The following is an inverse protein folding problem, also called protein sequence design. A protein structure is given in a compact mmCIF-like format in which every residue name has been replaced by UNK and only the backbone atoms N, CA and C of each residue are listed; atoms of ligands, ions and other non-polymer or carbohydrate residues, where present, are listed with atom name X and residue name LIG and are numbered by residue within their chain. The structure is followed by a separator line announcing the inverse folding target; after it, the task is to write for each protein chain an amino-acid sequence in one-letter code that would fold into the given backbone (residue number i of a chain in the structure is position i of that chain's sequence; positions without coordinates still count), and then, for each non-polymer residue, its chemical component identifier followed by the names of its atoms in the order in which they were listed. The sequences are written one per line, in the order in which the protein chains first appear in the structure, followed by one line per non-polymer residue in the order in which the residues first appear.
data_IF_993660165357
#
_entry.id   IF_993660165357
#
_cell.length_a   1.000
_cell.length_b   1.000
_cell.length_c   1.000
_cell.angle_alpha   90.00
_cell.angle_beta   90.00
_cell.angle_gamma   90.00
#
_symmetry.space_group_name_H-M   'P 1'
#
loop_
_entity.id
_entity.type
_entity.pdbx_description
1 polymer ?
#
# COMPACT_ATOMS: atom_id res chain seq x y z
N UNK A 1 8.15 -5.66 55.54
CA UNK A 1 7.52 -5.35 54.37
C UNK A 1 8.61 -5.22 53.23
N UNK A 2 8.11 -6.61 52.24
CA UNK A 2 9.01 -6.71 51.41
C UNK A 2 8.03 -7.25 50.20
N UNK A 3 8.12 -6.29 49.16
CA UNK A 3 7.44 -6.88 47.90
C UNK A 3 8.29 -6.76 47.15
N UNK A 4 8.47 -8.84 46.76
CA UNK A 4 9.38 -8.75 45.73
C UNK A 4 8.80 -9.54 44.90
N UNK A 5 7.91 -9.87 43.72
CA UNK A 5 7.35 -10.70 43.16
C UNK A 5 8.10 -10.52 41.58
N UNK A 6 9.63 -11.37 41.28
CA UNK A 6 9.95 -10.91 39.38
C UNK A 6 9.67 -11.92 38.94
N UNK A 7 8.19 -11.03 37.80
CA UNK A 7 7.62 -11.58 36.65
C UNK A 7 8.64 -11.94 35.57
N UNK A 8 9.23 -13.17 36.01
CA UNK A 8 9.83 -13.77 34.77
C UNK A 8 9.20 -14.28 33.95
N UNK A 9 8.43 -13.64 32.97
CA UNK A 9 7.57 -13.66 31.62
C UNK A 9 8.67 -14.82 30.35
N UNK A 10 9.18 -15.66 30.78
CA UNK A 10 9.79 -16.60 29.90
C UNK A 10 8.86 -17.25 28.77
N UNK A 11 9.04 -17.21 27.47
CA UNK A 11 8.65 -17.44 26.10
C UNK A 11 8.10 -19.05 26.60
N UNK A 12 8.41 -19.74 27.24
CA UNK A 12 7.92 -21.06 27.30
C UNK A 12 6.23 -20.65 28.08
N UNK A 13 5.73 -20.29 28.68
CA UNK A 13 4.96 -19.82 29.83
C UNK A 13 3.95 -19.36 29.10
N UNK A 14 3.77 -18.55 27.93
CA UNK A 14 2.98 -18.48 26.76
C UNK A 14 2.54 -19.36 25.99
N UNK A 15 3.44 -20.67 25.74
CA UNK A 15 3.16 -21.84 24.50
C UNK A 15 2.29 -22.66 25.47
N UNK A 16 2.41 -23.16 26.49
CA UNK A 16 1.27 -23.71 27.85
C UNK A 16 -0.05 -23.59 27.73
N UNK A 17 -0.52 -22.10 27.37
CA UNK A 17 -1.77 -21.33 27.54
C UNK A 17 -2.48 -21.08 26.34
N UNK A 18 -1.49 -21.54 25.21
CA UNK A 18 -2.57 -21.55 23.80
C UNK A 18 -3.06 -22.82 23.70
N UNK A 19 -4.83 -22.71 23.05
CA UNK A 19 -5.10 -23.89 22.60
C UNK A 19 -4.43 -24.54 21.35
N UNK A 20 -4.89 -26.26 21.90
CA UNK A 20 -4.15 -26.91 21.21
C UNK A 20 -3.99 -27.22 19.84
N UNK A 21 -5.39 -26.53 19.40
CA UNK A 21 -5.71 -26.01 17.58
C UNK A 21 -4.95 -25.05 17.72
N UNK A 22 -5.13 -24.21 17.99
CA UNK A 22 -4.07 -23.22 17.59
C UNK A 22 -2.79 -23.18 17.39
N UNK A 23 -2.37 -23.85 18.94
CA UNK A 23 -0.45 -24.86 18.40
C UNK A 23 -0.54 -25.64 16.93
N UNK A 24 -1.13 -26.19 16.79
CA UNK A 24 -1.00 -27.23 15.39
C UNK A 24 -1.25 -26.14 14.60
N UNK A 25 -1.82 -24.99 14.36
CA UNK A 25 -1.76 -24.29 13.20
C UNK A 25 -0.43 -23.55 13.25
N UNK A 26 -0.25 -23.23 14.15
CA UNK A 26 1.16 -22.87 14.33
C UNK A 26 2.32 -23.50 13.73
N UNK A 27 2.55 -24.80 14.34
CA UNK A 27 3.51 -25.97 14.04
C UNK A 27 3.61 -26.14 12.26
N UNK A 28 2.52 -25.75 11.44
CA UNK A 28 2.00 -25.91 9.77
C UNK A 28 2.20 -24.40 9.34
N UNK A 29 3.47 -24.54 8.41
CA UNK A 29 4.20 -23.73 7.71
C UNK A 29 3.46 -22.64 6.86
N UNK A 30 2.61 -23.45 6.53
CA UNK A 30 1.65 -22.95 5.40
C UNK A 30 0.47 -21.80 5.97
N UNK A 31 0.33 -22.76 7.28
CA UNK A 31 -1.09 -21.81 8.06
C UNK A 31 0.20 -20.42 9.36
N UNK A 32 0.95 -20.71 9.28
CA UNK A 32 2.02 -19.76 10.21
C UNK A 32 2.43 -18.75 9.14
N UNK A 33 2.81 -18.59 7.91
CA UNK A 33 2.67 -17.76 6.61
C UNK A 33 1.48 -17.22 6.49
N UNK A 34 0.63 -17.92 6.74
CA UNK A 34 -0.84 -16.77 6.54
C UNK A 34 -0.81 -16.05 7.57
N UNK A 35 -1.29 -16.70 8.80
CA UNK A 35 -0.95 -16.05 10.07
C UNK A 35 -0.24 -14.39 9.71
N UNK A 36 1.33 -14.93 9.95
CA UNK A 36 1.95 -13.67 9.69
C UNK A 36 1.55 -12.93 8.54
N UNK A 37 1.25 -13.11 7.72
CA UNK A 37 0.77 -12.13 6.34
C UNK A 37 -0.29 -11.28 6.98
N UNK A 38 -1.44 -12.03 7.40
CA UNK A 38 -2.35 -11.58 7.99
C UNK A 38 -2.32 -10.17 9.25
N UNK A 39 -1.78 -10.58 10.18
CA UNK A 39 -0.92 -10.20 11.27
C UNK A 39 -0.12 -8.62 11.23
N UNK A 40 0.27 -9.11 10.00
CA UNK A 40 1.75 -8.12 9.78
C UNK A 40 0.87 -6.74 9.13
N UNK A 41 -0.27 -7.72 8.18
CA UNK A 41 -0.64 -6.66 7.16
C UNK A 41 -1.66 -5.72 7.83
N UNK A 42 -2.68 -5.75 9.01
CA UNK A 42 -3.21 -5.37 9.86
C UNK A 42 -2.50 -4.71 10.62
N UNK A 43 -1.07 -4.54 11.25
CA UNK A 43 -0.63 -3.76 11.75
C UNK A 43 0.05 -2.42 11.32
N UNK A 44 0.36 -3.32 9.85
CA UNK A 44 1.35 -2.32 8.86
C UNK A 44 -0.45 -1.22 8.17
N UNK A 45 -1.62 -1.68 8.04
CA UNK A 45 -2.60 -0.60 8.00
C UNK A 45 -2.62 0.14 9.06
N UNK A 46 -2.54 -0.52 10.10
CA UNK A 46 -3.40 0.51 10.92
C UNK A 46 -2.17 1.55 11.21
N UNK A 47 -0.87 1.02 11.11
CA UNK A 47 0.45 1.90 11.58
C UNK A 47 0.30 2.96 10.15
N UNK A 48 0.33 2.69 9.10
CA UNK A 48 0.13 3.48 8.00
C UNK A 48 -1.04 4.70 7.69
N UNK A 49 -2.41 3.83 8.30
CA UNK A 49 -3.11 4.83 8.56
C UNK A 49 -2.76 5.77 9.56
N UNK A 50 -2.88 6.30 10.57
CA UNK A 50 -2.07 7.14 11.71
C UNK A 50 -0.73 7.82 11.23
N UNK A 51 0.12 7.34 10.57
CA UNK A 51 1.31 7.46 10.87
C UNK A 51 2.01 8.17 9.53
N UNK A 52 1.48 6.74 9.03
CA UNK A 52 2.13 6.94 7.73
C UNK A 52 1.76 8.57 6.41
N UNK A 53 0.39 8.46 6.63
CA UNK A 53 -0.06 9.85 5.53
C UNK A 53 0.11 11.38 5.61
N UNK A 54 0.01 11.97 4.69
CA UNK A 54 0.24 13.48 4.66
C UNK A 54 -0.50 14.31 6.01
N UNK A 55 -1.63 13.76 6.22
CA UNK A 55 -2.41 14.48 7.48
C UNK A 55 -1.39 14.69 8.72
N UNK A 56 -0.35 13.77 9.15
CA UNK A 56 0.12 13.10 10.16
C UNK A 56 1.24 14.43 10.15
N UNK A 57 2.02 14.52 9.14
CA UNK A 57 2.93 15.08 8.72
C UNK A 57 2.60 16.45 8.89
N UNK A 58 1.25 16.82 8.86
CA UNK A 58 0.85 18.14 9.03
C UNK A 58 0.66 18.82 10.90
N UNK A 59 0.15 17.60 10.91
CA UNK A 59 0.05 17.24 12.41
C UNK A 59 0.90 18.00 13.26
N UNK A 60 2.34 17.34 13.02
CA UNK A 60 3.55 17.42 13.52
C UNK A 60 4.18 18.73 13.41
N UNK A 61 3.84 18.97 12.64
CA UNK A 61 4.61 20.31 11.89
C UNK A 61 5.92 20.04 10.83
N UNK A 62 5.74 19.16 10.46
CA UNK A 62 7.12 18.05 9.89
C UNK A 62 8.03 19.15 8.81
N UNK A 63 7.13 20.05 7.76
CA UNK A 63 7.92 20.76 7.33
C UNK A 63 8.75 22.06 8.15
N UNK A 64 7.77 23.16 8.98
CA UNK A 64 8.02 23.59 9.71
C UNK A 64 9.90 23.16 10.55
N UNK A 65 9.73 22.14 11.13
CA UNK A 65 10.96 20.93 11.90
C UNK A 65 11.82 21.25 11.11
N UNK A 66 11.72 21.03 9.44
CA UNK A 66 12.63 20.70 8.48
C UNK A 66 13.39 21.94 8.21
N UNK A 67 12.40 22.83 8.14
CA UNK A 67 12.79 24.58 7.65
C UNK A 67 13.43 25.22 9.10
N UNK A 68 13.72 24.60 10.17
CA UNK A 68 14.21 24.90 11.66
C UNK A 68 15.56 24.63 11.35
N UNK A 69 15.58 23.47 10.47
CA UNK A 69 17.36 22.62 10.91
C UNK A 69 17.99 23.50 9.68
N UNK A 70 18.37 24.90 9.99
CA UNK A 70 19.42 25.29 9.56
C UNK A 70 18.69 26.18 7.94
N UNK A 71 17.67 26.10 7.79
CA UNK A 71 16.72 26.96 6.47
C UNK A 71 17.30 26.43 5.18
N UNK A 72 18.19 25.10 5.34
CA UNK A 72 18.91 24.32 4.38
C UNK A 72 17.29 23.51 3.69
N UNK A 73 16.22 23.35 4.06
CA UNK A 73 15.00 22.57 3.89
C UNK A 73 14.02 23.93 3.75
N UNK A 74 13.80 24.84 3.07
CA UNK A 74 12.85 25.52 3.30
C UNK A 74 11.62 24.76 1.89
N UNK A 75 10.55 24.61 2.71
CA UNK A 75 8.83 23.82 1.96
C UNK A 75 8.84 24.75 1.13
N UNK A 76 9.35 25.14 -0.22
CA UNK A 76 8.67 26.23 -0.59
C UNK A 76 7.84 25.86 -1.72
N UNK A 77 7.57 25.14 -1.73
CA UNK A 77 6.77 24.01 -2.46
C UNK A 77 5.25 23.38 -1.67
N UNK A 78 5.57 23.01 -0.75
CA UNK A 78 4.75 22.76 0.48
C UNK A 78 4.42 21.03 -0.01
N UNK A 79 5.45 20.52 -0.63
CA UNK A 79 5.49 19.02 -0.65
C UNK A 79 5.85 18.14 0.41
N UNK A 80 6.35 18.62 1.27
CA UNK A 80 7.07 17.88 2.11
C UNK A 80 5.97 16.71 2.47
N UNK A 81 4.79 16.82 2.95
CA UNK A 81 3.49 15.88 3.47
C UNK A 81 3.45 14.91 2.61
N UNK A 82 3.47 14.77 1.23
CA UNK A 82 3.36 13.99 0.18
C UNK A 82 4.97 13.44 -0.05
N UNK A 83 6.09 14.01 0.24
CA UNK A 83 7.08 13.09 0.41
C UNK A 83 6.97 12.01 1.32
N UNK A 84 6.98 12.77 2.63
CA UNK A 84 6.40 11.66 3.80
C UNK A 84 5.60 10.72 3.41
N UNK A 85 4.40 10.79 2.98
CA UNK A 85 3.59 9.58 2.33
C UNK A 85 4.17 8.50 1.37
N UNK A 86 4.78 8.82 0.47
CA UNK A 86 5.55 8.09 -0.38
C UNK A 86 7.07 7.91 0.20
N UNK A 87 7.82 8.04 1.02
CA UNK A 87 8.54 7.66 2.26
C UNK A 87 7.99 6.54 3.29
N UNK A 88 7.04 7.14 3.82
CA UNK A 88 6.12 6.17 4.83
C UNK A 88 5.69 4.96 3.88
N UNK A 89 5.40 5.00 2.61
CA UNK A 89 4.53 4.14 2.02
C UNK A 89 5.64 2.88 1.50
N UNK A 90 6.95 3.90 0.84
CA UNK A 90 8.39 2.43 1.03
C UNK A 90 8.65 2.15 2.37
N UNK A 91 8.72 2.20 2.93
CA UNK A 91 9.43 2.01 4.80
C UNK A 91 7.95 0.73 5.08
N UNK A 92 6.84 1.03 4.98
CA UNK A 92 5.81 0.38 5.75
C UNK A 92 5.09 -0.83 4.92
N UNK A 93 5.19 -0.42 3.54
CA UNK A 93 4.43 -1.07 2.72
C UNK A 93 5.55 -1.75 1.86
N UNK A 94 6.42 -1.71 1.74
CA UNK A 94 7.81 -2.33 0.33
C UNK A 94 8.89 -3.23 1.93
N UNK A 95 9.58 -1.98 2.21
CA UNK A 95 10.72 -2.43 3.28
C UNK A 95 10.15 -3.30 4.34
N UNK A 96 9.30 -3.42 4.97
CA UNK A 96 9.10 -3.80 6.33
C UNK A 96 8.31 -5.41 5.42
N UNK A 97 7.57 -5.39 4.23
CA UNK A 97 6.88 -6.56 4.16
C UNK A 97 8.47 -7.10 3.39
N UNK A 98 9.59 -6.91 2.66
CA UNK A 98 10.46 -7.78 2.25
C UNK A 98 11.30 -8.12 3.00
N UNK A 99 11.35 -7.46 4.26
CA UNK A 99 12.21 -8.18 5.67
C UNK A 99 11.72 -8.80 5.73
N UNK A 100 10.35 -9.06 6.41
CA UNK A 100 9.21 -10.16 6.39
C UNK A 100 9.07 -11.60 5.81
N UNK A 101 9.27 -11.28 3.94
CA UNK A 101 9.32 -12.69 3.51
C UNK A 101 10.91 -12.98 3.57
N UNK A 102 12.07 -12.39 3.58
CA UNK A 102 13.33 -12.49 3.63
C UNK A 102 13.94 -13.05 4.66
N UNK A 103 13.40 -12.61 6.29
CA UNK A 103 14.02 -12.89 7.33
C UNK A 103 12.98 -13.34 8.36
N UNK A 104 11.90 -13.67 8.06
CA UNK A 104 10.79 -14.20 8.76
C UNK A 104 10.39 -15.20 7.87
N UNK A 105 9.70 -15.13 6.71
CA UNK A 105 9.13 -16.26 5.93
C UNK A 105 10.28 -17.12 5.37
N UNK A 106 11.48 -16.97 5.51
CA UNK A 106 12.77 -17.47 4.54
C UNK A 106 12.35 -17.70 3.15
N UNK A 107 11.24 -16.69 2.62
CA UNK A 107 11.11 -16.97 1.34
C UNK A 107 11.72 -15.95 0.14
N UNK A 108 11.59 -16.30 -1.03
CA UNK A 108 12.17 -15.62 -2.05
C UNK A 108 11.41 -14.47 -2.55
N UNK A 109 11.74 -13.35 -2.71
CA UNK A 109 10.96 -11.54 -2.84
C UNK A 109 10.31 -12.03 -4.19
N UNK A 110 10.38 -12.88 -5.56
CA UNK A 110 10.12 -13.11 -6.44
C UNK A 110 8.63 -14.12 -6.15
N UNK A 111 8.76 -14.89 -5.34
CA UNK A 111 7.98 -15.55 -4.76
C UNK A 111 6.73 -14.75 -4.56
N UNK A 112 6.48 -13.22 -4.08
CA UNK A 112 5.91 -12.66 -4.07
C UNK A 112 5.44 -11.67 -4.84
N UNK A 113 5.95 -11.61 -6.24
CA UNK A 113 5.48 -10.77 -7.35
C UNK A 113 6.89 -9.73 -7.42
N UNK A 114 7.77 -9.41 -6.15
CA UNK A 114 9.11 -8.59 -6.94
C UNK A 114 10.07 -9.17 -7.64
N UNK A 115 9.74 -8.88 -9.11
CA UNK A 115 10.24 -9.19 -10.04
C UNK A 115 9.55 -8.75 -11.53
N UNK A 116 10.55 -8.51 -12.35
CA UNK A 116 9.49 -7.52 -13.57
C UNK A 116 9.42 -8.58 -14.77
N UNK A 117 9.84 -9.74 -14.80
CA UNK A 117 9.66 -10.31 -15.67
C UNK A 117 8.04 -11.33 -15.36
N UNK A 118 7.50 -11.34 -16.84
CA UNK A 118 6.19 -11.21 -17.18
C UNK A 118 5.24 -9.86 -17.33
N UNK A 119 6.33 -8.61 -17.11
CA UNK A 119 5.73 -7.44 -17.08
C UNK A 119 4.88 -7.03 -18.55
N UNK A 120 6.01 -7.44 -19.29
CA UNK A 120 6.17 -7.56 -20.95
C UNK A 120 4.93 -7.69 -21.85
N UNK A 121 4.85 -9.46 -21.27
CA UNK A 121 3.92 -10.33 -21.55
C UNK A 121 2.52 -9.85 -21.45
N UNK A 122 2.10 -9.73 -20.22
CA UNK A 122 0.38 -9.29 -19.77
C UNK A 122 0.02 -7.72 -20.53
N UNK A 123 1.45 -7.08 -20.68
CA UNK A 123 1.04 -5.32 -20.79
C UNK A 123 -0.29 -4.92 -22.06
N UNK A 124 -0.67 -5.26 -22.86
CA UNK A 124 -1.71 -5.38 -23.86
C UNK A 124 -3.22 -5.44 -22.37
N UNK A 125 -3.31 -6.33 -22.13
CA UNK A 125 -4.30 -6.15 -20.96
C UNK A 125 -4.15 -5.04 -20.30
N UNK A 126 -2.94 -4.75 -19.20
CA UNK A 126 -3.34 -2.95 -18.80
C UNK A 126 -3.80 -2.05 -18.98
N UNK A 127 -3.04 -2.17 -20.70
CA UNK A 127 -3.60 -0.94 -21.58
C UNK A 127 -5.04 -1.15 -21.75
N UNK A 128 -5.25 -2.01 -22.31
CA UNK A 128 -6.70 -2.25 -22.53
C UNK A 128 -7.83 -1.62 -20.99
N UNK A 129 -7.15 -1.87 -19.86
CA UNK A 129 -7.98 -1.64 -18.85
C UNK A 129 -7.79 -0.07 -18.69
N UNK A 130 -6.19 0.53 -18.62
CA UNK A 130 -6.25 2.15 -19.06
C UNK A 130 -7.24 2.85 -20.01
N UNK A 131 -7.20 2.13 -21.14
CA UNK A 131 -7.68 2.98 -22.35
C UNK A 131 -9.45 2.50 -21.72
N UNK A 132 -10.37 1.79 -21.03
CA UNK A 132 -10.82 1.28 -20.45
C UNK A 132 -11.18 2.23 -19.49
N UNK A 133 -10.68 2.81 -18.80
CA UNK A 133 -10.58 3.73 -17.76
C UNK A 133 -10.58 5.01 -17.98
N UNK A 134 -10.11 5.31 -18.81
CA UNK A 134 -10.03 6.66 -19.79
C UNK A 134 -11.18 6.93 -19.66
N UNK A 135 -12.16 7.14 -20.98
CA UNK A 135 -13.30 7.88 -20.49
C UNK A 135 -14.29 7.71 -19.14
N UNK A 136 -14.10 6.95 -18.50
CA UNK A 136 -14.27 7.24 -17.11
C UNK A 136 -13.92 8.16 -16.05
N UNK A 137 -12.84 8.59 -16.41
CA UNK A 137 -11.58 9.00 -15.83
C UNK A 137 -12.34 10.30 -16.01
N UNK A 138 -12.52 10.98 -17.55
CA UNK A 138 -13.04 11.89 -18.54
C UNK A 138 -14.20 12.32 -18.23
N UNK A 139 -15.49 11.48 -17.68
CA UNK A 139 -16.85 11.52 -17.21
C UNK A 139 -17.08 12.16 -15.61
N UNK A 140 -15.83 11.72 -14.86
CA UNK A 140 -15.65 11.54 -13.48
C UNK A 140 -15.18 12.88 -12.98
N UNK A 141 -14.28 13.46 -14.00
CA UNK A 141 -14.01 14.96 -13.93
C UNK A 141 -14.84 16.00 -14.03
N UNK A 142 -16.31 15.55 -14.76
CA UNK A 142 -17.21 16.39 -15.00
C UNK A 142 -17.73 16.53 -13.53
N UNK A 143 -17.57 15.89 -12.23
CA UNK A 143 -17.97 15.49 -11.04
C UNK A 143 -17.73 16.65 -10.22
N UNK A 144 -18.58 17.70 -9.34
CA UNK A 144 -17.89 18.01 -8.48
C UNK A 144 -17.34 17.42 -7.06
N UNK A 145 -17.73 16.75 -6.99
CA UNK A 145 -16.84 15.36 -5.79
C UNK A 145 -15.63 15.12 -6.15
N UNK A 146 -15.25 15.07 -7.66
CA UNK A 146 -14.07 14.66 -8.12
C UNK A 146 -12.73 15.92 -8.16
N UNK A 147 -13.85 17.03 -8.65
CA UNK A 147 -12.86 18.26 -8.68
C UNK A 147 -12.69 18.68 -6.98
N UNK A 148 -13.03 18.49 -6.05
CA UNK A 148 -13.08 18.87 -4.36
C UNK A 148 -11.98 18.33 -4.03
N UNK A 149 -11.97 16.77 -4.78
CA UNK A 149 -11.01 15.89 -4.35
C UNK A 149 -9.50 15.80 -4.80
N UNK A 150 -9.88 16.65 -5.92
CA UNK A 150 -8.34 15.90 -6.66
C UNK A 150 -8.28 17.33 -7.82
N UNK A 151 -6.89 17.75 -7.63
CA UNK A 151 -5.76 17.18 -7.27
C UNK A 151 -5.21 17.23 -5.62
N UNK A 152 -4.76 15.80 -5.23
CA UNK A 152 -4.15 16.09 -3.78
C UNK A 152 -3.37 17.05 -3.46
N UNK A 153 -2.34 17.43 -4.27
CA UNK A 153 -1.56 18.23 -4.56
C UNK A 153 -2.14 19.75 -4.94
N UNK A 154 -2.79 20.76 -4.14
CA UNK A 154 -3.30 21.84 -4.34
C UNK A 154 -2.74 23.24 -5.51
N UNK A 155 -1.64 22.79 -5.04
CA UNK A 155 -0.54 23.36 -6.05
C UNK A 155 -0.10 22.85 -7.56
N UNK A 156 -0.92 21.64 -7.68
CA UNK A 156 -0.15 20.77 -8.92
C UNK A 156 -0.30 21.93 -10.16
N UNK A 157 -1.81 22.50 -10.57
CA UNK A 157 -1.49 23.93 -11.97
C UNK A 157 -0.59 24.37 -11.96
N UNK A 158 0.07 25.23 -10.79
CA UNK A 158 1.30 25.60 -10.87
C UNK A 158 2.84 24.90 -11.85
N UNK A 159 2.34 24.21 -11.98
CA UNK A 159 3.61 23.04 -12.27
C UNK A 159 5.40 23.29 -11.97
N UNK A 160 6.12 22.86 -12.72
CA UNK A 160 7.20 22.99 -12.43
C UNK A 160 7.83 22.20 -11.11
N UNK A 161 9.01 22.35 -10.40
CA UNK A 161 9.75 21.03 -9.37
C UNK A 161 8.85 20.54 -8.40
N UNK A 162 7.71 21.64 -7.75
CA UNK A 162 6.49 21.14 -7.12
C UNK A 162 5.28 19.88 -7.52
N UNK A 163 5.21 20.29 -8.81
CA UNK A 163 4.81 19.19 -9.07
C UNK A 163 5.76 17.82 -9.34
N UNK A 164 6.96 17.83 -9.65
CA UNK A 164 7.59 16.74 -9.53
C UNK A 164 7.92 15.90 -8.60
N UNK A 165 8.30 17.26 -7.33
CA UNK A 165 8.18 16.85 -5.92
C UNK A 165 7.15 15.52 -5.70
N UNK A 166 5.84 16.41 -5.77
CA UNK A 166 4.62 15.64 -5.43
C UNK A 166 4.33 14.17 -6.17
N UNK A 167 4.95 14.35 -7.35
CA UNK A 167 4.68 13.13 -8.23
C UNK A 167 5.40 12.03 -7.58
N UNK A 168 6.93 12.22 -7.40
CA UNK A 168 7.54 11.21 -7.06
C UNK A 168 6.98 10.72 -5.85
N UNK A 169 6.36 11.36 -4.89
CA UNK A 169 5.72 10.83 -3.26
C UNK A 169 4.96 10.32 -4.05
N UNK A 170 3.71 10.64 -4.52
CA UNK A 170 3.08 10.05 -4.92
C UNK A 170 3.33 8.70 -6.04
N UNK A 171 3.94 8.56 -6.77
CA UNK A 171 4.44 7.17 -7.11
C UNK A 171 4.76 6.26 -6.12
N UNK A 172 5.63 6.70 -5.38
CA UNK A 172 6.33 5.96 -4.01
C UNK A 172 4.90 5.42 -3.41
N UNK A 173 3.77 6.21 -2.87
CA UNK A 173 2.75 5.68 -2.29
C UNK A 173 2.37 4.53 -3.15
N UNK A 174 1.89 4.73 -4.68
CA UNK A 174 1.05 3.53 -5.13
C UNK A 174 2.31 2.23 -5.58
N UNK A 175 3.55 2.54 -5.54
CA UNK A 175 4.29 1.15 -5.11
C UNK A 175 4.48 0.77 -4.12
N UNK A 176 4.25 1.40 -3.04
CA UNK A 176 3.58 0.46 -2.14
C UNK A 176 2.40 -0.14 -1.83
N UNK A 177 1.40 0.88 -2.23
CA UNK A 177 -0.31 0.22 -2.29
C UNK A 177 -0.18 -1.12 -3.32
N UNK A 178 0.75 -1.35 -4.52
CA UNK A 178 0.90 -2.46 -5.55
C UNK A 178 1.73 -3.78 -4.65
N UNK A 179 2.52 -3.33 -3.78
CA UNK A 179 3.83 -4.31 -3.50
C UNK A 179 3.08 -5.01 -2.13
N UNK A 180 2.61 -4.11 -1.40
CA UNK A 180 1.82 -4.43 -0.50
C UNK A 180 0.71 -5.47 -0.34
N UNK A 181 -0.47 -4.89 -1.46
CA UNK A 181 -1.82 -5.53 -1.46
C UNK A 181 -1.57 -6.57 -2.53
N UNK A 182 -1.01 -6.53 -3.97
CA UNK A 182 -0.68 -7.59 -4.93
C UNK A 182 0.85 -8.20 -4.67
N UNK A 183 1.44 -8.14 -3.71
CA UNK A 183 2.50 -8.85 -3.81
C UNK A 183 2.38 -9.41 -2.70
N UNK A 184 2.78 -8.58 -1.18
CA UNK A 184 2.61 -9.33 -0.29
C UNK A 184 1.25 -10.20 0.20
N UNK A 185 0.41 -9.25 0.23
CA UNK A 185 -0.62 -9.88 0.45
C UNK A 185 -1.30 -11.30 -0.19
N UNK A 186 -1.59 -10.96 -1.77
CA UNK A 186 -2.12 -11.55 -2.44
C UNK A 186 -1.27 -13.10 -2.63
N UNK A 187 0.23 -12.78 -2.94
CA UNK A 187 0.70 -13.90 -3.37
C UNK A 187 1.35 -14.58 -2.06
N UNK A 188 1.22 -13.94 -0.49
CA UNK A 188 1.23 -14.78 0.76
C UNK A 188 0.35 -15.54 0.90
N UNK A 189 -0.79 -14.85 0.70
CA UNK A 189 -2.54 -15.85 0.81
C UNK A 189 -2.33 -17.06 -0.38
N UNK A 190 -2.15 -16.92 -1.42
CA UNK A 190 -2.43 -17.60 -2.30
C UNK A 190 -1.68 -18.90 -2.63
N UNK A 191 -0.11 -19.35 -1.84
CA UNK A 191 0.11 -20.71 -1.46
C UNK A 191 -1.14 -21.26 -0.87
N UNK A 192 -1.72 -20.89 0.46
CA UNK A 192 -2.86 -21.57 1.14
C UNK A 192 -3.97 -21.85 0.79
N UNK A 193 -4.59 -20.73 0.29
CA UNK A 193 -5.86 -20.28 -0.27
C UNK A 193 -6.10 -20.21 -1.75
N UNK A 194 -5.33 -20.18 -2.49
CA UNK A 194 -5.40 -20.88 -4.03
C UNK A 194 -5.99 -18.93 -5.01
N UNK A 195 -6.69 -18.73 -5.26
CA UNK A 195 -7.49 -17.96 -5.78
C UNK A 195 -8.66 -16.94 -4.88
N UNK A 196 -8.79 -17.68 -3.71
CA UNK A 196 -9.69 -17.04 -2.45
C UNK A 196 -8.73 -15.84 -2.21
N UNK A 197 -7.28 -15.49 -1.92
CA UNK A 197 -6.68 -14.77 -1.77
C UNK A 197 -6.64 -13.23 -2.33
N UNK A 198 -7.56 -13.50 -3.67
CA UNK A 198 -7.74 -11.89 -4.86
C UNK A 198 -8.95 -11.47 -3.96
N UNK A 199 -9.97 -12.27 -3.38
CA UNK A 199 -10.99 -11.37 -2.62
C UNK A 199 -10.65 -10.84 -1.02
N UNK A 200 -9.64 -12.35 -0.62
CA UNK A 200 -9.58 -11.93 0.93
C UNK A 200 -8.43 -10.73 0.34
N UNK A 201 -7.67 -10.06 -0.14
CA UNK A 201 -7.18 -8.83 -0.46
C UNK A 201 -7.82 -8.00 -0.35
N UNK A 202 -8.54 -8.04 -1.55
CA UNK A 202 -9.50 -6.97 -1.90
C UNK A 202 -10.31 -6.19 -0.81
N UNK A 203 -10.56 -6.84 -0.10
CA UNK A 203 -11.60 -6.76 1.44
C UNK A 203 -10.68 -5.47 2.03
N UNK A 204 -9.50 -5.42 2.27
CA UNK A 204 -8.78 -4.31 3.05
C UNK A 204 -8.38 -3.20 1.96
N UNK A 205 -8.09 -3.73 0.22
CA UNK A 205 -7.47 -3.00 0.10
C UNK A 205 -8.85 -2.12 -0.57
N UNK A 206 -10.55 -2.43 -0.09
CA UNK A 206 -11.30 -1.24 -0.77
C UNK A 206 -11.40 -0.61 0.12
N UNK A 207 -11.47 -1.04 1.68
CA UNK A 207 -10.84 -0.09 2.80
C UNK A 207 -10.39 0.98 3.22
N UNK A 208 -9.05 1.31 2.23
CA UNK A 208 -8.53 2.06 2.63
C UNK A 208 -8.69 3.16 1.26
N UNK A 209 -10.19 2.81 0.34
CA UNK A 209 -10.39 3.70 -0.25
C UNK A 209 -12.03 4.45 -0.04
N UNK A 210 -12.74 4.10 1.53
CA UNK A 210 -13.88 4.84 2.01
C UNK A 210 -13.42 5.99 2.53
N UNK A 211 -12.46 6.66 2.29
CA UNK A 211 -12.27 7.94 2.66
C UNK A 211 -12.92 8.79 0.83
N UNK A 212 -12.73 7.79 0.36
CA UNK A 212 -12.61 8.32 -1.29
C UNK A 212 -14.31 8.61 -1.75
N UNK A 213 -14.73 9.85 -2.70
CA UNK A 213 -15.86 9.63 -3.29
C UNK A 213 -16.59 8.18 -3.60
N UNK A 214 -17.69 8.03 -3.34
CA UNK A 214 -18.09 6.54 -3.41
C UNK A 214 -17.94 5.67 -4.56
N UNK A 215 -18.29 6.73 -5.53
CA UNK A 215 -18.01 5.66 -6.90
C UNK A 215 -16.60 5.32 -6.89
N UNK A 216 -15.41 5.94 -6.79
CA UNK A 216 -14.15 5.35 -6.66
C UNK A 216 -13.73 4.26 -5.60
N UNK A 217 -14.33 4.45 -4.59
CA UNK A 217 -14.37 3.36 -3.33
C UNK A 217 -14.91 2.10 -4.18
N UNK A 218 -16.32 2.21 -4.94
CA UNK A 218 -17.10 1.05 -5.18
C UNK A 218 -16.12 0.42 -6.61
N UNK A 219 -15.74 2.00 -7.21
CA UNK A 219 -14.79 0.78 -8.42
C UNK A 219 -13.38 0.27 -7.94
N UNK A 220 -12.79 0.42 -6.71
CA UNK A 220 -11.86 -0.09 -5.96
C UNK A 220 -12.08 -1.44 -5.50
N UNK A 221 -13.01 -1.97 -5.56
CA UNK A 221 -13.90 -3.34 -5.10
C UNK A 221 -13.37 -4.23 -6.74
N UNK A 222 -13.68 -3.61 -7.73
CA UNK A 222 -13.53 -4.42 -9.02
C UNK A 222 -11.89 -4.26 -9.95
N UNK A 223 -11.54 -2.91 -9.56
CA UNK A 223 -10.06 -3.07 -9.49
C UNK A 223 -9.15 -4.29 -8.99
N UNK A 224 -9.65 -4.05 -7.34
CA UNK A 224 -9.29 -5.09 -6.38
C UNK A 224 -8.89 -6.53 -7.15
N UNK A 225 -10.26 -7.11 -7.66
CA UNK A 225 -10.46 -8.31 -8.01
C UNK A 225 -9.83 -8.54 -9.22
N UNK A 226 -9.86 -7.62 -10.27
CA UNK A 226 -9.30 -7.84 -12.02
C UNK A 226 -7.62 -7.50 -11.34
N UNK A 227 -7.18 -6.50 -10.90
CA UNK A 227 -5.82 -6.53 -10.80
C UNK A 227 -4.82 -7.37 -9.61
N UNK A 228 -5.57 -7.88 -8.80
CA UNK A 228 -5.39 -9.43 -7.84
C UNK A 228 -5.12 -10.81 -8.74
N UNK A 229 -6.32 -10.78 -9.56
CA UNK A 229 -6.25 -12.23 -10.70
C UNK A 229 -4.87 -11.88 -11.48
N UNK A 230 -4.80 -10.34 -12.30
CA UNK A 230 -3.72 -10.65 -13.31
C UNK A 230 -2.57 -10.40 -12.65
N UNK A 231 -2.18 -9.58 -11.73
CA UNK A 231 -0.75 -10.09 -10.97
C UNK A 231 -0.55 -11.41 -10.45
N UNK A 232 -1.26 -11.98 -9.97
CA UNK A 232 -1.18 -13.51 -9.74
C UNK A 232 -0.74 -14.50 -11.30
N UNK A 233 -1.55 -14.05 -12.49
CA UNK A 233 -1.76 -14.50 -13.81
C UNK A 233 0.17 -13.75 -14.33
N UNK A 234 0.28 -12.56 -14.26
CA UNK A 234 1.43 -11.86 -14.67
C UNK A 234 2.88 -12.43 -14.03
N UNK A 235 2.63 -13.14 -12.65
CA UNK A 235 4.02 -13.28 -11.54
C UNK A 235 4.40 -11.84 -10.99
N UNK A 236 3.96 -11.04 -11.51
CA UNK A 236 4.43 -9.58 -11.03
C UNK A 236 3.04 -8.80 -10.72
N UNK A 237 3.43 -8.02 -9.77
CA UNK A 237 2.39 -6.29 -9.77
C UNK A 237 3.30 -4.90 -10.43
N UNK A 238 4.19 -5.54 -10.95
CA UNK A 238 4.94 -4.21 -11.79
C UNK A 238 3.80 -3.63 -12.79
N UNK A 239 3.06 -4.55 -13.61
CA UNK A 239 2.27 -3.80 -14.43
C UNK A 239 1.32 -3.29 -13.54
N UNK A 240 0.45 -3.46 -12.76
CA UNK A 240 -0.54 -2.97 -11.79
C UNK A 240 -0.13 -1.88 -11.17
N UNK A 241 1.55 -1.76 -10.89
CA UNK A 241 1.92 0.05 -10.89
C UNK A 241 1.91 0.67 -11.51
N UNK A 242 2.12 0.21 -12.49
CA UNK A 242 2.17 1.33 -14.26
C UNK A 242 0.92 1.77 -14.49
N UNK A 243 -0.37 0.80 -14.57
CA UNK A 243 -1.46 1.18 -14.31
C UNK A 243 -1.54 2.08 -13.56
N UNK A 244 -2.18 1.97 -11.96
CA UNK A 244 -1.98 2.94 -10.88
C UNK A 244 -1.75 4.32 -11.30
N UNK A 245 -0.02 4.04 -11.53
CA UNK A 245 0.36 5.29 -12.00
C UNK A 245 -0.06 6.43 -13.16
N UNK A 246 -0.64 5.39 -14.43
CA UNK A 246 -0.93 5.92 -15.79
C UNK A 246 -2.30 6.85 -15.20
N UNK A 247 -3.44 5.71 -13.99
CA UNK A 247 -4.58 6.46 -13.43
C UNK A 247 -4.70 7.91 -12.75
N UNK A 248 -3.56 8.09 -11.88
CA UNK A 248 -3.52 8.99 -10.71
C UNK A 248 -3.21 10.01 -12.05
N UNK A 249 -1.45 9.88 -12.89
CA UNK A 249 -1.05 11.21 -13.50
C UNK A 249 -2.51 11.22 -14.37
N UNK A 250 -3.68 10.48 -14.91
CA UNK A 250 -4.18 11.33 -15.32
C UNK A 250 -5.40 12.66 -14.83
N UNK A 251 -5.87 11.37 -13.49
CA UNK A 251 -6.72 12.47 -12.71
C UNK A 251 -5.98 13.49 -12.46
N UNK A 252 -5.05 13.43 -11.77
CA UNK A 252 -4.44 14.82 -11.30
C UNK A 252 -4.48 16.12 -12.74
N UNK A 253 -4.26 15.72 -13.84
CA UNK A 253 -4.00 16.49 -15.16
C UNK A 253 -5.72 16.79 -15.58
N UNK A 254 -6.61 15.82 -15.46
CA UNK A 254 -8.27 16.22 -15.44
C UNK A 254 -8.44 17.39 -14.36
N UNK A 255 -7.92 17.47 -13.35
CA UNK A 255 -7.98 18.29 -12.53
C UNK A 255 -7.17 19.77 -12.11
N UNK A 256 -6.41 19.70 -12.98
CA UNK A 256 -6.02 21.28 -12.95
C UNK A 256 -6.25 22.06 -14.18
#
# INVERSE_FOLDING_TARGET
MSWGCPIHFSIVTLRDRLPEDLLTTLDDEREREVLIVLLVSTVLLLVFFYWGRPGFAWEIGLPQRLESWGGVFADRSGTVPYLWWGLSSLVLRVGVPLGVIVWVLKSRPRDFGFQFKGTLRHLPLYVGAYLFMLPLLIWASTWESFQTYYPFYQRAAEGGWGLVLYEIGYGFQFLGVEAFFRGFMTFGLYRRFGWLAVPMMTVPYTMIHFSKPMPEAAAAILAGLILGTMAIRSKTFVPGLLLHLAVAFTMDFLAM
#
